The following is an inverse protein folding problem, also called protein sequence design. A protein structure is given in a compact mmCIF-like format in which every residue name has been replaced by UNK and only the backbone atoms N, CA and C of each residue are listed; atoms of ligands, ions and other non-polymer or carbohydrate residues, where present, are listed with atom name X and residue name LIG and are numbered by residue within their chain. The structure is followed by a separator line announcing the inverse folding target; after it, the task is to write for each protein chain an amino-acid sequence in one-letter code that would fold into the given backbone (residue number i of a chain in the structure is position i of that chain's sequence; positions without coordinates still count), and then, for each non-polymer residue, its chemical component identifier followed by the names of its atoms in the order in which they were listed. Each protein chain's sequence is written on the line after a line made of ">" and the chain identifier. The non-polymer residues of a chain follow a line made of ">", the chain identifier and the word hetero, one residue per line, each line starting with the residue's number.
data_IF_299434801608
#
_entry.id   IF_299434801608
#
_cell.length_a   1.000
_cell.length_b   1.000
_cell.length_c   1.000
_cell.angle_alpha   90.00
_cell.angle_beta   90.00
_cell.angle_gamma   90.00
#
_symmetry.space_group_name_H-M   'P 1'
#
loop_
_entity.id
_entity.type
_entity.pdbx_description
1 polymer ?
#
# COMPACT_ATOMS: atom_id res chain seq x y z
N UNK A 1 6.86 -52.29 26.65
CA UNK A 1 6.80 -51.33 27.89
C UNK A 1 5.94 -50.06 27.27
N UNK A 2 4.61 -49.74 27.83
CA UNK A 2 3.47 -50.39 28.58
C UNK A 2 3.61 -49.13 30.42
N UNK A 3 3.09 -48.30 30.72
CA UNK A 3 2.84 -47.17 31.47
C UNK A 3 3.49 -46.33 31.44
N UNK A 4 3.88 -45.12 32.06
CA UNK A 4 2.56 -44.19 32.48
C UNK A 4 2.60 -42.76 32.62
N UNK A 5 1.57 -41.69 32.91
CA UNK A 5 0.47 -42.20 32.43
C UNK A 5 -0.21 -40.72 32.77
N UNK A 6 -1.68 -40.46 32.46
CA UNK A 6 -2.53 -39.14 33.13
C UNK A 6 -2.37 -38.31 33.93
N UNK A 7 -2.35 -37.24 34.11
CA UNK A 7 -2.88 -35.91 34.84
C UNK A 7 -4.00 -35.07 33.88
N UNK A 8 -4.87 -35.05 34.47
CA UNK A 8 -6.50 -34.04 34.35
C UNK A 8 -6.03 -32.72 35.14
N UNK A 9 -6.14 -31.44 34.52
CA UNK A 9 -6.17 -30.74 35.78
C UNK A 9 -7.56 -29.49 35.32
N UNK A 10 -8.57 -29.62 35.94
CA UNK A 10 -9.38 -28.51 35.43
C UNK A 10 -9.46 -27.46 36.29
N UNK A 11 -9.33 -26.22 35.10
CA UNK A 11 -9.39 -24.67 35.13
C UNK A 11 -11.13 -23.75 35.73
N UNK A 12 -11.54 -24.31 36.68
CA UNK A 12 -12.89 -23.87 36.77
C UNK A 12 -13.08 -22.37 36.35
N UNK A 13 -14.49 -22.18 35.87
CA UNK A 13 -14.92 -20.81 35.28
C UNK A 13 -15.47 -20.01 36.05
N UNK A 14 -15.15 -18.87 35.36
CA UNK A 14 -15.67 -17.75 36.49
C UNK A 14 -16.97 -17.21 35.42
N UNK A 15 -18.34 -17.51 36.21
CA UNK A 15 -19.90 -16.90 35.63
C UNK A 15 -19.51 -15.33 36.54
N UNK A 16 -19.57 -14.29 35.37
CA UNK A 16 -20.15 -13.13 35.40
C UNK A 16 -21.33 -12.95 35.38
N UNK A 17 -22.06 -12.62 36.23
CA UNK A 17 -23.71 -12.50 36.37
C UNK A 17 -24.34 -11.04 35.96
N UNK A 18 -25.14 -11.57 35.09
CA UNK A 18 -26.29 -10.44 34.49
C UNK A 18 -27.12 -9.99 35.64
N UNK A 19 -26.76 -8.19 35.69
CA UNK A 19 -27.88 -7.79 36.91
C UNK A 19 -28.80 -6.99 35.77
N UNK A 20 -29.79 -8.06 36.06
CA UNK A 20 -31.70 -7.94 35.59
C UNK A 20 -32.21 -6.56 36.40
N UNK A 21 -32.60 -5.77 36.22
CA UNK A 21 -33.43 -4.89 36.84
C UNK A 21 -34.55 -4.66 36.09
N UNK A 22 -36.17 -5.31 36.67
CA UNK A 22 -37.41 -5.42 36.41
C UNK A 22 -38.31 -4.26 37.26
N UNK A 23 -38.65 -3.10 35.90
CA UNK A 23 -40.09 -2.80 35.71
C UNK A 23 -40.15 -1.62 37.37
N UNK A 24 -40.52 -0.99 36.48
CA UNK A 24 -42.24 0.14 37.08
C UNK A 24 -42.71 0.61 35.77
N UNK A 25 -44.48 0.52 35.81
CA UNK A 25 -45.40 0.58 34.66
C UNK A 25 -46.30 0.91 35.31
N UNK A 26 -46.73 2.51 35.00
CA UNK A 26 -47.50 3.30 34.76
C UNK A 26 -48.21 4.22 34.17
N UNK A 27 -49.52 4.23 34.01
CA UNK A 27 -49.94 4.60 32.70
C UNK A 27 -50.26 6.46 32.31
N UNK A 28 -50.23 6.73 31.04
CA UNK A 28 -51.35 7.46 30.35
C UNK A 28 -50.85 9.43 30.46
N UNK A 29 -50.21 9.78 29.53
CA UNK A 29 -51.19 11.03 29.31
C UNK A 29 -50.31 11.40 27.08
N UNK A 30 -51.45 11.17 26.55
CA UNK A 30 -50.51 11.34 25.22
C UNK A 30 -51.25 13.21 25.30
N UNK A 31 -50.11 14.09 24.82
CA UNK A 31 -50.40 15.30 23.61
C UNK A 31 -49.29 14.67 22.17
N UNK A 32 -49.94 15.11 21.02
CA UNK A 32 -49.95 14.96 19.94
C UNK A 32 -49.02 16.86 19.88
N UNK A 33 -47.74 15.77 19.54
CA UNK A 33 -46.79 17.19 18.71
C UNK A 33 -45.59 16.62 17.63
N UNK A 34 -45.84 16.81 16.37
CA UNK A 34 -44.93 16.45 15.62
C UNK A 34 -43.74 16.82 15.92
N UNK A 35 -42.17 15.77 16.01
CA UNK A 35 -41.15 16.42 15.62
C UNK A 35 -40.64 16.58 14.57
N UNK A 36 -40.45 18.27 14.78
CA UNK A 36 -39.53 18.66 13.58
C UNK A 36 -38.19 18.14 13.56
N UNK A 37 -37.86 17.77 12.69
CA UNK A 37 -36.59 16.50 12.71
C UNK A 37 -35.50 17.95 12.29
N UNK A 38 -34.68 18.75 13.32
CA UNK A 38 -33.94 19.12 12.49
C UNK A 38 -32.64 18.72 11.99
N UNK A 39 -32.91 19.11 10.29
CA UNK A 39 -31.80 18.45 9.20
C UNK A 39 -30.68 18.97 9.54
N UNK A 40 -29.74 18.01 10.42
CA UNK A 40 -28.81 18.31 10.36
C UNK A 40 -27.99 18.50 9.31
N UNK A 41 -27.31 20.02 8.99
CA UNK A 41 -26.12 20.35 8.05
C UNK A 41 -25.84 19.43 7.54
N UNK A 42 -25.95 18.50 5.96
CA UNK A 42 -25.13 17.23 5.65
C UNK A 42 -23.74 17.84 5.71
N UNK A 43 -22.43 17.60 6.58
CA UNK A 43 -21.17 18.13 6.29
C UNK A 43 -20.74 17.70 5.32
N UNK A 44 -20.96 18.66 4.19
CA UNK A 44 -20.32 18.79 2.70
C UNK A 44 -18.99 17.96 2.69
N UNK A 45 -18.59 16.47 2.37
CA UNK A 45 -17.29 16.13 2.35
C UNK A 45 -16.79 16.67 1.59
N UNK A 46 -15.96 17.46 1.47
CA UNK A 46 -15.22 17.99 -0.11
C UNK A 46 -14.80 17.12 -0.43
N UNK A 47 -14.66 16.36 -1.19
CA UNK A 47 -14.17 15.07 -2.26
C UNK A 47 -12.66 15.76 -2.96
N UNK A 48 -11.17 15.54 -2.23
CA UNK A 48 -10.39 15.94 -2.60
C UNK A 48 -9.91 15.37 -4.09
N UNK A 49 -10.37 16.19 -4.89
CA UNK A 49 -10.08 15.81 -6.30
C UNK A 49 -8.77 15.42 -6.31
N UNK A 50 -8.78 14.28 -6.67
CA UNK A 50 -6.92 13.11 -6.45
C UNK A 50 -7.02 13.66 -8.12
N UNK A 51 -6.12 14.52 -8.52
CA UNK A 51 -6.06 15.05 -9.54
C UNK A 51 -5.21 14.14 -10.85
N UNK A 52 -4.54 13.11 -10.54
CA UNK A 52 -3.68 11.97 -11.13
C UNK A 52 -5.02 11.02 -11.77
N UNK A 53 -6.14 10.92 -10.87
CA UNK A 53 -7.04 9.81 -11.33
C UNK A 53 -7.97 10.69 -12.50
N UNK A 54 -8.25 11.72 -12.67
CA UNK A 54 -9.32 12.16 -13.64
C UNK A 54 -8.55 12.46 -14.93
N UNK A 55 -9.00 11.95 -16.10
CA UNK A 55 -8.61 11.86 -17.74
C UNK A 55 -8.60 13.51 -18.05
N UNK A 56 -7.01 14.04 -18.61
CA UNK A 56 -7.07 15.51 -18.99
C UNK A 56 -7.70 15.18 -20.90
N UNK A 57 -8.23 14.25 -21.22
CA UNK A 57 -8.65 13.95 -22.25
C UNK A 57 -9.97 13.00 -22.46
N UNK A 58 -11.09 12.86 -23.04
CA UNK A 58 -11.76 12.33 -23.51
C UNK A 58 -11.39 10.70 -23.40
N UNK A 59 -12.04 9.48 -22.44
CA UNK A 59 -11.59 8.23 -22.48
C UNK A 59 -11.23 7.55 -23.92
N UNK A 60 -9.77 7.07 -23.84
CA UNK A 60 -9.90 6.45 -25.52
C UNK A 60 -9.83 5.15 -25.54
N UNK A 61 -10.35 4.62 -24.29
CA UNK A 61 -10.63 3.00 -23.77
C UNK A 61 -9.27 2.13 -23.89
N UNK A 62 -8.29 2.95 -23.71
CA UNK A 62 -7.40 2.55 -22.71
C UNK A 62 -6.86 2.27 -20.93
N UNK A 63 -6.50 1.11 -20.45
CA UNK A 63 -6.65 1.41 -18.66
C UNK A 63 -5.24 0.98 -18.39
N UNK A 64 -4.59 1.67 -17.18
CA UNK A 64 -3.60 1.44 -16.45
C UNK A 64 -4.60 1.25 -14.85
N UNK A 65 -4.15 0.09 -14.50
CA UNK A 65 -3.93 -0.56 -13.28
C UNK A 65 -3.27 -0.29 -12.40
N UNK A 66 -3.81 0.23 -10.96
CA UNK A 66 -1.86 0.16 -9.92
C UNK A 66 -3.16 -0.65 -9.12
N UNK A 67 -1.81 -1.61 -8.37
CA UNK A 67 -1.82 -2.64 -7.40
C UNK A 67 -0.70 -1.91 -6.76
N UNK A 68 -0.79 -1.28 -4.94
CA UNK A 68 0.06 -1.36 -4.00
C UNK A 68 0.84 -2.40 -3.46
N UNK A 69 2.18 -2.49 -3.30
CA UNK A 69 2.49 -3.60 -2.01
C UNK A 69 2.21 -3.91 -1.04
N UNK A 70 1.88 -5.33 -0.81
CA UNK A 70 1.70 -6.25 0.43
C UNK A 70 3.00 -5.74 1.51
N UNK A 71 3.89 -5.76 0.63
CA UNK A 71 5.46 -5.86 1.61
C UNK A 71 6.20 -4.97 1.98
N UNK A 72 6.36 -4.36 2.94
CA UNK A 72 7.12 -3.59 3.47
C UNK A 72 8.38 -4.67 4.13
N UNK A 73 9.96 -4.41 4.20
CA UNK A 73 10.78 -4.89 4.40
C UNK A 73 11.88 -3.79 5.06
N UNK A 74 12.64 -4.40 6.08
CA UNK A 74 13.33 -3.47 6.63
C UNK A 74 14.93 -4.22 7.11
N UNK A 75 15.73 -3.57 6.42
CA UNK A 75 17.24 -4.67 7.14
C UNK A 75 18.71 -3.56 7.29
N UNK A 76 19.03 -3.90 8.41
CA UNK A 76 19.84 -3.02 9.44
C UNK A 76 20.99 -3.64 9.19
N UNK A 77 21.93 -3.30 8.34
CA UNK A 77 23.36 -3.74 8.35
C UNK A 77 24.47 -3.24 9.29
N UNK A 78 24.74 -3.81 10.59
CA UNK A 78 25.63 -3.62 11.38
C UNK A 78 27.51 -3.33 10.86
N UNK A 79 28.49 -3.20 11.60
CA UNK A 79 29.51 -3.00 11.31
C UNK A 79 30.62 -4.36 10.80
N UNK A 80 29.56 -5.52 11.36
CA UNK A 80 30.14 -6.92 10.66
C UNK A 80 29.66 -7.51 9.37
N UNK A 81 28.80 -6.11 8.63
CA UNK A 81 27.80 -6.64 7.08
C UNK A 81 26.43 -7.13 6.95
N UNK A 82 25.75 -7.66 6.26
CA UNK A 82 24.74 -8.75 6.31
C UNK A 82 25.23 -9.86 6.58
N UNK A 83 24.51 -10.39 7.59
CA UNK A 83 24.35 -12.19 7.97
C UNK A 83 23.35 -12.21 9.10
N UNK A 84 23.71 -13.65 9.40
CA UNK A 84 22.89 -14.12 10.78
C UNK A 84 22.60 -13.40 12.17
N UNK A 85 23.65 -12.88 12.66
CA UNK A 85 24.18 -12.33 13.52
C UNK A 85 23.87 -10.77 13.53
N UNK A 86 24.22 -9.64 12.36
CA UNK A 86 23.45 -8.64 12.37
C UNK A 86 22.16 -8.70 12.14
N UNK A 87 21.65 -9.85 11.79
CA UNK A 87 20.07 -10.37 11.84
C UNK A 87 19.25 -10.27 13.20
N UNK A 88 20.13 -11.21 13.98
CA UNK A 88 19.81 -11.15 15.49
C UNK A 88 19.77 -9.86 16.40
N UNK A 89 21.06 -9.46 16.13
CA UNK A 89 21.08 -7.82 16.94
C UNK A 89 19.78 -7.32 16.62
N UNK A 90 19.45 -6.68 14.98
CA UNK A 90 18.73 -5.65 14.09
C UNK A 90 17.20 -6.16 14.87
N UNK A 91 16.87 -7.39 14.66
CA UNK A 91 15.74 -7.56 14.60
C UNK A 91 14.35 -6.89 14.91
N UNK A 92 14.57 -6.64 16.26
CA UNK A 92 13.71 -5.74 17.49
C UNK A 92 13.82 -4.48 15.91
N UNK A 93 14.71 -3.92 15.84
CA UNK A 93 14.82 -2.41 15.13
C UNK A 93 13.91 -2.54 13.72
N UNK A 94 14.63 -3.23 13.15
CA UNK A 94 13.63 -3.45 11.57
C UNK A 94 12.47 -4.14 11.81
N UNK A 95 12.12 -5.08 12.75
CA UNK A 95 10.10 -5.07 13.20
C UNK A 95 9.90 -3.93 12.98
N UNK A 96 10.67 -2.78 14.22
CA UNK A 96 9.68 -1.64 14.24
C UNK A 96 10.10 -0.66 13.01
N UNK A 97 10.71 -0.77 12.18
CA UNK A 97 11.03 0.18 11.11
C UNK A 97 10.15 -0.27 10.15
N UNK A 98 9.98 -1.40 9.93
CA UNK A 98 8.88 -1.93 9.32
C UNK A 98 7.22 -1.83 9.79
N UNK A 99 7.17 -1.46 10.70
CA UNK A 99 5.99 -1.16 11.38
C UNK A 99 5.11 0.25 11.06
N UNK A 100 6.49 1.17 11.41
CA UNK A 100 6.20 2.54 10.96
C UNK A 100 6.59 3.01 9.29
N UNK A 101 7.14 1.72 8.58
CA UNK A 101 6.80 1.59 6.98
C UNK A 101 5.59 1.32 7.00
N UNK A 102 4.95 0.87 7.17
CA UNK A 102 3.77 -0.10 7.17
C UNK A 102 2.21 1.20 7.65
N UNK A 103 2.64 2.11 8.35
CA UNK A 103 1.82 2.96 8.74
C UNK A 103 1.58 4.15 7.92
N UNK A 104 2.75 4.57 7.13
CA UNK A 104 2.84 5.65 6.65
C UNK A 104 3.09 5.11 5.14
N UNK A 105 3.04 3.80 4.66
CA UNK A 105 2.80 3.38 3.28
C UNK A 105 1.94 2.52 3.05
N UNK A 106 1.02 2.45 3.76
CA UNK A 106 -0.39 1.34 3.70
C UNK A 106 -0.78 1.28 1.83
N UNK A 107 -1.97 0.82 1.96
CA UNK A 107 -2.11 0.22 0.29
C UNK A 107 -2.74 1.39 0.24
N UNK A 108 -3.96 2.42 0.54
CA UNK A 108 -4.35 3.87 0.25
C UNK A 108 -3.23 4.57 0.42
N UNK A 109 -2.16 4.94 1.27
CA UNK A 109 -1.04 5.96 0.82
C UNK A 109 -0.50 5.91 0.08
N UNK A 110 -0.12 4.46 -0.43
CA UNK A 110 0.40 4.05 -1.97
C UNK A 110 0.01 4.24 -2.79
N UNK A 111 -1.62 4.27 -3.06
CA UNK A 111 -2.36 4.49 -4.28
C UNK A 111 -2.71 5.86 -4.03
N UNK A 112 -2.75 6.87 -2.99
CA UNK A 112 -2.96 8.47 -2.85
C UNK A 112 -1.61 9.26 -3.39
N UNK A 113 -0.16 8.18 -3.16
CA UNK A 113 1.07 8.95 -3.43
C UNK A 113 1.48 8.53 -4.82
N UNK A 114 0.82 7.46 -5.60
CA UNK A 114 0.97 7.62 -6.99
C UNK A 114 -0.09 8.42 -7.56
N UNK A 115 -1.05 8.79 -7.18
CA UNK A 115 -2.42 9.03 -8.09
C UNK A 115 -2.22 10.98 -7.58
N UNK A 116 -1.55 11.11 -7.06
CA UNK A 116 -0.86 12.59 -7.05
C UNK A 116 0.43 13.12 -7.79
N UNK A 117 0.74 12.40 -8.62
CA UNK A 117 1.54 12.30 -10.05
C UNK A 117 1.12 12.19 -10.99
N UNK A 118 1.35 13.12 -12.17
CA UNK A 118 1.08 12.68 -13.26
C UNK A 118 1.55 11.44 -13.97
N UNK A 119 1.06 10.18 -13.61
CA UNK A 119 1.18 8.80 -13.99
C UNK A 119 1.27 8.47 -15.61
N UNK A 120 0.15 9.69 -16.05
CA UNK A 120 0.05 9.48 -17.72
C UNK A 120 1.03 10.11 -18.08
N UNK A 121 1.87 11.30 -18.05
CA UNK A 121 3.03 11.61 -18.32
C UNK A 121 4.44 10.98 -17.83
N UNK A 122 4.52 10.31 -16.74
CA UNK A 122 5.59 9.93 -16.18
C UNK A 122 5.76 8.33 -17.00
N UNK A 123 4.56 7.57 -17.28
CA UNK A 123 4.60 6.08 -18.21
C UNK A 123 4.41 6.42 -19.19
N UNK A 124 4.31 7.74 -20.03
CA UNK A 124 3.54 7.92 -21.30
C UNK A 124 3.23 6.77 -22.04
N UNK A 125 2.05 7.29 -21.11
CA UNK A 125 0.33 6.87 -21.54
C UNK A 125 -0.65 7.98 -21.84
N UNK A 126 -1.55 7.81 -22.67
CA UNK A 126 -2.20 9.16 -23.49
C UNK A 126 -2.98 9.86 -22.30
N UNK A 127 -3.53 10.95 -22.41
CA UNK A 127 -4.15 11.91 -21.65
C UNK A 127 -5.38 11.36 -20.80
N UNK A 128 -6.30 10.61 -22.06
CA UNK A 128 -7.00 9.80 -21.83
C UNK A 128 -7.27 8.44 -21.56
N UNK A 129 -6.29 7.85 -21.21
CA UNK A 129 -5.98 6.82 -20.22
C UNK A 129 -6.58 6.48 -19.00
N UNK A 130 -7.75 6.27 -18.95
CA UNK A 130 -8.25 5.89 -17.86
C UNK A 130 -7.29 5.25 -16.17
N UNK A 131 -7.41 5.89 -14.60
CA UNK A 131 -6.44 4.58 -13.84
C UNK A 131 -7.23 4.02 -13.39
N UNK A 132 -6.73 3.07 -12.71
CA UNK A 132 -7.86 2.29 -12.39
C UNK A 132 -7.33 1.44 -11.28
N UNK A 133 -7.84 1.81 -10.03
CA UNK A 133 -6.97 1.35 -8.08
C UNK A 133 -7.23 -0.06 -7.91
N UNK A 134 -6.63 -0.55 -7.23
CA UNK A 134 -6.61 -2.35 -6.78
C UNK A 134 -6.34 -1.68 -5.30
N UNK A 135 -7.26 -1.54 -4.49
CA UNK A 135 -6.41 -1.27 -3.16
C UNK A 135 -6.07 -2.85 -2.79
N UNK A 136 -6.60 -3.95 -2.96
CA UNK A 136 -6.16 -5.23 -2.43
C UNK A 136 -4.79 -5.39 -3.12
N UNK A 137 -3.79 -5.44 -2.21
CA UNK A 137 -2.29 -6.02 -2.66
C UNK A 137 -2.03 -6.69 -3.47
N UNK A 138 -0.87 -7.29 -4.02
CA UNK A 138 -0.56 -8.85 -5.10
C UNK A 138 0.48 -9.15 -4.47
N UNK A 139 -0.05 -10.69 -3.91
CA UNK A 139 1.00 -11.82 -3.45
C UNK A 139 2.63 -11.46 -4.37
N UNK A 140 3.61 -11.29 -3.85
CA UNK A 140 4.75 -10.78 -4.63
C UNK A 140 5.21 -11.95 -5.24
N UNK A 141 5.17 -13.45 -4.60
CA UNK A 141 5.15 -14.82 -5.29
C UNK A 141 4.49 -15.09 -6.91
N UNK A 142 3.26 -14.76 -7.22
CA UNK A 142 2.43 -14.36 -8.13
C UNK A 142 2.89 -13.60 -9.36
N UNK A 143 3.59 -12.39 -8.86
CA UNK A 143 4.13 -11.32 -9.65
C UNK A 143 4.57 -11.82 -11.18
N UNK A 144 5.64 -13.00 -11.32
CA UNK A 144 6.73 -13.49 -12.22
C UNK A 144 5.71 -14.72 -12.95
N UNK A 145 4.92 -15.30 -12.21
CA UNK A 145 3.85 -16.48 -12.92
C UNK A 145 2.73 -16.08 -13.35
N UNK A 146 1.80 -15.55 -12.81
CA UNK A 146 0.82 -14.86 -13.79
C UNK A 146 1.14 -13.93 -14.94
N UNK A 147 0.92 -14.27 -16.20
CA UNK A 147 1.51 -13.65 -17.48
C UNK A 147 0.32 -13.40 -18.35
N UNK A 148 -0.57 -13.29 -18.17
CA UNK A 148 -1.97 -12.89 -18.61
C UNK A 148 -2.52 -11.16 -17.59
N UNK A 149 -3.44 -10.64 -18.48
CA UNK A 149 -3.98 -9.23 -17.17
C UNK A 149 -4.30 -10.03 -16.45
N UNK A 150 -4.43 -9.22 -15.02
CA UNK A 150 -4.49 -9.38 -13.72
C UNK A 150 -5.98 -9.20 -13.77
N UNK A 151 -6.84 -8.33 -14.32
CA UNK A 151 -8.63 -8.30 -14.27
C UNK A 151 -9.25 -8.40 -15.49
N UNK A 152 -10.47 -8.85 -15.36
CA UNK A 152 -10.89 -9.24 -16.04
C UNK A 152 -11.52 -7.97 -17.18
N UNK A 153 -11.15 -6.95 -17.02
CA UNK A 153 -11.26 -5.68 -18.11
C UNK A 153 -11.02 -5.84 -19.64
N UNK A 154 -11.98 -5.53 -20.51
CA UNK A 154 -12.19 -5.64 -21.51
C UNK A 154 -11.96 -4.46 -22.47
N UNK A 155 -10.77 -3.69 -21.72
CA UNK A 155 -10.40 -2.62 -22.32
C UNK A 155 -9.61 -2.75 -23.91
N UNK A 156 -9.52 -1.67 -24.57
CA UNK A 156 -8.77 -1.53 -25.86
C UNK A 156 -7.63 -1.80 -25.90
N UNK A 157 -6.84 -1.37 -24.84
CA UNK A 157 -5.48 -1.23 -24.24
C UNK A 157 -4.89 -1.43 -22.46
N UNK A 158 -4.84 -2.40 -22.29
CA UNK A 158 -3.86 -2.65 -20.92
C UNK A 158 -2.95 -2.62 -20.48
N UNK A 159 -2.46 -2.03 -19.33
CA UNK A 159 -1.43 -1.51 -18.98
C UNK A 159 -0.94 -1.68 -17.25
N UNK A 160 -0.41 -2.20 -16.83
CA UNK A 160 -0.36 -2.41 -15.23
C UNK A 160 0.77 -1.97 -14.39
N UNK A 161 0.54 -1.24 -13.22
CA UNK A 161 1.46 -0.86 -12.92
C UNK A 161 1.63 -1.21 -11.32
N UNK A 162 2.95 -2.31 -10.87
CA UNK A 162 2.44 -3.26 -9.59
C UNK A 162 3.96 -2.82 -8.75
N UNK A 163 3.22 -2.20 -7.50
CA UNK A 163 4.25 -1.67 -6.43
C UNK A 163 5.12 -3.22 -5.54
N UNK A 164 5.71 -3.72 -6.03
CA UNK A 164 5.91 -5.18 -5.53
C UNK A 164 6.70 -4.92 -4.71
N UNK A 165 7.20 -4.48 -3.58
CA UNK A 165 8.31 -4.05 -2.32
C UNK A 165 8.54 -2.97 -1.89
N UNK A 166 8.51 -2.65 -1.11
CA UNK A 166 9.23 -1.29 -0.60
C UNK A 166 9.92 -1.97 0.87
N UNK A 167 11.02 -1.39 0.34
CA UNK A 167 12.49 -2.17 1.25
C UNK A 167 13.33 -0.71 2.08
N UNK A 168 13.11 -0.15 3.09
CA UNK A 168 14.53 0.57 4.01
C UNK A 168 15.56 -0.29 4.43
N UNK A 169 16.58 0.37 4.19
CA UNK A 169 17.91 -0.09 3.77
C UNK A 169 18.82 1.07 4.47
N UNK A 170 19.75 0.48 6.10
CA UNK A 170 20.74 1.00 6.53
C UNK A 170 21.67 0.39 6.23
N UNK A 171 22.92 0.93 5.17
CA UNK A 171 24.49 0.63 4.87
C UNK A 171 25.07 1.41 5.81
N UNK A 172 26.26 0.85 6.07
CA UNK A 172 27.49 1.24 6.25
C UNK A 172 27.67 2.33 6.00
N UNK A 173 28.50 2.27 4.48
CA UNK A 173 29.14 3.45 3.51
C UNK A 173 27.48 4.23 3.11
N UNK A 174 26.74 4.04 2.53
CA UNK A 174 25.55 4.68 1.66
C UNK A 174 24.33 5.30 2.93
N UNK A 175 24.95 4.77 3.82
CA UNK A 175 23.47 5.68 5.03
C UNK A 175 21.97 4.82 4.84
N UNK A 176 21.10 5.53 4.90
CA UNK A 176 19.92 5.03 5.32
C UNK A 176 18.88 5.41 3.55
N UNK A 177 18.76 4.32 3.06
CA UNK A 177 17.33 4.34 1.77
C UNK A 177 16.36 3.91 1.74
N UNK A 178 15.69 4.86 1.27
CA UNK A 178 14.05 3.61 0.97
C UNK A 178 13.87 3.45 -0.85
N UNK A 179 14.24 1.89 -1.00
CA UNK A 179 14.02 1.51 -2.09
C UNK A 179 12.52 0.68 -2.46
N UNK A 180 12.46 1.09 -3.79
CA UNK A 180 10.71 0.99 -4.06
C UNK A 180 11.04 -0.09 -5.46
N UNK A 181 10.60 -1.20 -5.23
CA UNK A 181 11.00 -2.54 -6.66
C UNK A 181 9.07 -2.23 -7.49
N UNK A 182 9.06 -1.46 -8.83
CA UNK A 182 8.02 -1.40 -9.18
C UNK A 182 8.03 -2.52 -10.76
N UNK A 183 7.35 -2.30 -11.37
CA UNK A 183 7.23 -3.72 -12.46
C UNK A 183 5.91 -2.89 -12.74
N UNK A 184 5.95 -2.51 -14.59
CA UNK A 184 5.38 -1.71 -15.36
C UNK A 184 5.02 -3.06 -16.57
N UNK A 185 3.95 -3.36 -16.75
CA UNK A 185 3.85 -4.55 -17.69
C UNK A 185 2.42 -3.66 -19.13
N UNK A 186 3.08 -3.81 -19.96
CA UNK A 186 2.09 -3.42 -21.54
C UNK A 186 1.18 -4.90 -22.28
N UNK A 187 -0.03 -4.47 -21.80
CA UNK A 187 -0.43 -5.73 -22.77
C UNK A 187 -0.95 -5.65 -24.42
N UNK A 188 -0.96 -4.04 -24.81
CA UNK A 188 -1.68 -3.99 -25.96
C UNK A 188 -3.26 -4.21 -25.88
N UNK A 189 -3.68 -5.00 -26.74
CA UNK A 189 -4.96 -5.22 -26.47
C UNK A 189 -5.19 -6.33 -26.52
N UNK A 190 -4.43 -7.44 -26.65
CA UNK A 190 -4.32 -8.76 -25.89
C UNK A 190 -4.30 -9.17 -24.53
N UNK A 191 -4.01 -10.76 -24.11
CA UNK A 191 -3.90 -11.14 -23.12
C UNK A 191 -2.31 -11.73 -22.59
N UNK A 192 -1.54 -11.02 -23.55
CA UNK A 192 0.14 -11.22 -23.61
C UNK A 192 0.26 -10.44 -22.98
N UNK A 193 1.65 -9.99 -22.28
CA UNK A 193 2.83 -8.98 -22.13
C UNK A 193 3.59 -8.87 -23.16
N UNK A 194 3.05 -7.67 -23.96
CA UNK A 194 4.18 -7.11 -25.38
C UNK A 194 5.48 -6.48 -24.83
N UNK A 195 5.41 -5.89 -23.39
CA UNK A 195 6.71 -5.38 -23.05
C UNK A 195 6.67 -5.35 -21.41
N UNK A 196 7.50 -5.69 -20.59
CA UNK A 196 7.66 -5.55 -19.19
C UNK A 196 8.76 -4.97 -18.87
N UNK A 197 8.51 -3.64 -17.46
CA UNK A 197 9.86 -3.19 -17.36
C UNK A 197 10.18 -3.52 -15.39
N UNK A 198 10.75 -4.26 -14.94
CA UNK A 198 10.58 -4.18 -13.67
C UNK A 198 12.07 -4.29 -12.90
N UNK A 199 12.34 -3.13 -12.21
CA UNK A 199 13.70 -2.56 -11.64
C UNK A 199 13.17 -1.69 -10.04
N UNK A 200 14.13 -1.58 -9.64
CA UNK A 200 14.03 -0.72 -8.12
C UNK A 200 14.01 1.17 -8.73
N UNK A 201 13.37 1.80 -8.14
CA UNK A 201 13.72 3.28 -7.90
C UNK A 201 14.22 2.97 -6.15
N UNK A 202 14.95 4.19 -5.85
CA UNK A 202 15.78 4.09 -4.36
C UNK A 202 16.60 5.38 -3.93
N UNK A 203 16.04 6.19 -3.23
CA UNK A 203 16.55 7.47 -2.58
C UNK A 203 16.75 7.60 -1.00
N UNK A 204 18.09 8.57 -0.92
CA UNK A 204 17.97 8.62 0.31
C UNK A 204 17.17 9.05 1.49
N UNK A 205 17.33 8.74 2.63
CA UNK A 205 16.44 8.90 3.94
C UNK A 205 17.42 10.07 4.96
N UNK A 206 16.88 10.87 5.28
CA UNK A 206 17.35 12.28 6.46
C UNK A 206 16.81 12.23 7.41
N UNK A 207 15.73 11.76 7.92
CA UNK A 207 14.71 11.68 9.07
C UNK A 207 13.97 10.20 9.54
N UNK A 208 13.86 9.64 8.57
CA UNK A 208 13.50 7.95 8.85
C UNK A 208 14.53 7.00 9.52
N UNK A 209 14.45 6.39 10.61
CA UNK A 209 13.68 6.05 11.51
C UNK A 209 13.88 7.11 12.29
N UNK A 210 12.66 7.84 12.70
CA UNK A 210 12.77 8.80 13.84
C UNK A 210 13.25 7.86 15.50
N UNK A 211 14.34 9.23 15.90
CA UNK A 211 14.61 8.72 17.29
C UNK A 211 13.49 9.70 18.64
N UNK A 212 13.68 9.10 19.56
CA UNK A 212 13.07 9.99 20.48
C UNK A 212 13.67 11.36 20.69
N UNK A 213 12.50 12.07 20.76
CA UNK A 213 12.61 13.36 20.51
C UNK A 213 12.54 13.93 19.11
N UNK A 214 12.80 13.63 18.18
CA UNK A 214 12.30 13.58 17.09
C UNK A 214 11.62 14.03 16.53
N UNK A 215 11.15 15.11 15.37
CA UNK A 215 9.67 14.92 15.37
C UNK A 215 9.20 13.52 14.09
N UNK A 216 8.72 12.38 14.35
CA UNK A 216 8.07 11.86 14.11
C UNK A 216 7.00 11.54 12.86
N UNK A 217 6.30 13.04 12.76
CA UNK A 217 5.68 13.24 11.51
C UNK A 217 5.70 13.37 10.53
N UNK A 218 7.43 14.50 10.37
CA UNK A 218 8.03 14.96 8.95
C UNK A 218 9.02 13.42 8.47
N UNK A 219 9.30 12.53 9.59
CA UNK A 219 10.02 11.12 9.56
C UNK A 219 8.85 10.45 8.71
N UNK A 220 7.78 10.29 8.79
CA UNK A 220 6.98 9.59 7.72
C UNK A 220 6.61 9.80 6.77
N UNK A 221 6.39 11.39 6.85
CA UNK A 221 5.97 11.74 5.43
C UNK A 221 7.41 12.17 4.60
N UNK A 222 8.55 11.94 5.36
CA UNK A 222 9.60 11.95 4.53
C UNK A 222 9.49 10.36 3.70
N UNK A 223 9.01 9.54 4.21
CA UNK A 223 8.68 8.24 3.53
C UNK A 223 7.95 8.10 2.37
N UNK A 224 6.77 9.24 2.54
CA UNK A 224 5.49 9.27 1.37
C UNK A 224 6.47 10.17 0.09
N UNK A 225 7.11 11.11 0.48
CA UNK A 225 8.23 11.49 -0.43
C UNK A 225 9.09 11.19 -1.33
N UNK A 226 10.03 10.58 -0.37
CA UNK A 226 11.04 9.80 -0.48
C UNK A 226 10.31 8.49 -1.71
N UNK A 227 9.57 7.75 -1.24
CA UNK A 227 8.54 6.89 -2.42
C UNK A 227 8.06 7.43 -3.76
N UNK A 228 7.39 8.30 -3.56
CA UNK A 228 7.25 9.43 -5.07
C UNK A 228 8.59 9.40 -5.85
N UNK A 229 9.38 9.76 -5.31
CA UNK A 229 10.69 10.17 -6.35
C UNK A 229 11.44 8.93 -6.52
N UNK A 230 10.92 7.62 -5.63
CA UNK A 230 11.28 6.35 -6.21
C UNK A 230 10.80 5.96 -7.73
N UNK A 231 9.33 6.39 -7.81
CA UNK A 231 8.77 6.14 -8.79
C UNK A 231 9.11 6.90 -9.93
N UNK A 232 8.98 7.93 -9.88
CA UNK A 232 9.79 9.13 -10.92
C UNK A 232 10.77 8.95 -11.32
N UNK A 233 11.64 8.09 -10.31
CA UNK A 233 13.42 7.37 -10.79
C UNK A 233 12.86 6.64 -11.72
N UNK A 234 12.02 5.45 -11.47
CA UNK A 234 11.48 4.60 -11.78
C UNK A 234 11.36 4.66 -13.39
N UNK A 235 10.08 5.51 -13.45
CA UNK A 235 9.32 5.95 -14.70
C UNK A 235 10.60 6.52 -15.55
N UNK A 236 11.12 7.48 -15.65
CA UNK A 236 12.29 7.94 -16.45
C UNK A 236 12.86 6.24 -17.55
N UNK A 237 13.21 5.67 -16.09
CA UNK A 237 13.98 4.58 -16.74
C UNK A 237 12.95 3.35 -17.40
N UNK A 238 11.87 3.76 -16.96
CA UNK A 238 10.80 2.68 -17.82
C UNK A 238 10.70 3.14 -19.44
N UNK A 239 10.61 4.55 -19.28
CA UNK A 239 10.19 4.90 -20.52
C UNK A 239 11.62 4.82 -21.80
N UNK A 240 12.65 4.95 -21.26
CA UNK A 240 13.58 4.66 -22.20
C UNK A 240 13.69 3.33 -22.56
N UNK A 241 13.43 2.36 -21.73
CA UNK A 241 13.73 1.01 -21.77
C UNK A 241 12.24 0.48 -22.64
N UNK A 242 11.51 0.65 -22.27
CA UNK A 242 10.26 0.54 -22.97
C UNK A 242 9.68 1.04 -24.46
N UNK A 243 10.65 2.28 -24.74
CA UNK A 243 10.60 2.94 -25.97
C UNK A 243 11.12 1.98 -26.99
N UNK A 244 11.67 0.76 -27.31
CA UNK A 244 12.13 -0.07 -28.30
C UNK A 244 10.68 -0.85 -29.24
N UNK A 245 11.13 -1.72 -29.85
CA UNK A 245 10.53 -2.23 -30.54
C UNK A 245 9.67 -2.94 -29.68
N UNK A 246 8.32 -3.66 -29.14
CA UNK A 246 8.25 -5.00 -28.53
C UNK A 246 8.90 -6.42 -29.18
N UNK A 247 9.09 -7.46 -28.10
CA UNK A 247 9.61 -7.94 -28.47
C UNK A 247 8.34 -9.18 -28.68
N UNK A 248 8.05 -9.37 -29.76
CA UNK A 248 6.93 -10.59 -30.72
C UNK A 248 7.92 -12.01 -30.64
#
# INVERSE_FOLDING_TARGET
>A
MKFNALILAPISGLALAAAAHAQDAAPAAAPTAPPVAAEAPAAATTAVLQQGLQPTAPADGCELHLWPAERMTSQTSGLLGPGLLSSAINGKRDSSNQALMASALDSPSQLNALTALDLRTLLARTPGTTIVLHETPLERHTMNKIKTRRSDSSAKCYSELIVADVFYQKAMMYGRSLRTLFMLRDFGNDQKIDKEYKAWGGNGLKLFPPKEGDDAIAALDELVSVFKGNFDEYARNARKSLAGPAKR
#
